data_IF_818985656549
#
_entry.id   IF_818985656549
#
_cell.length_a   1.000
_cell.length_b   1.000
_cell.length_c   1.000
_cell.angle_alpha   90.00
_cell.angle_beta   90.00
_cell.angle_gamma   90.00
#
_symmetry.space_group_name_H-M   'P 1'
#
loop_
_entity.id
_entity.type
_entity.pdbx_description
1 polymer ?
#
# COMPACT_ATOMS: atom_id res chain seq x y z
N UNK A 1 17.30 9.41 20.66
CA UNK A 1 16.85 8.91 19.28
C UNK A 1 15.70 7.98 19.67
N UNK A 2 14.47 8.06 19.52
CA UNK A 2 13.71 7.25 19.62
C UNK A 2 13.70 6.22 18.28
N UNK A 3 13.31 4.98 18.55
CA UNK A 3 13.29 3.81 17.79
C UNK A 3 12.34 4.26 16.12
N UNK A 4 11.56 5.18 17.00
CA UNK A 4 10.43 5.68 15.84
C UNK A 4 11.16 6.55 14.93
N UNK A 5 12.10 7.72 15.11
CA UNK A 5 12.58 8.49 14.56
C UNK A 5 14.01 7.65 13.83
N UNK A 6 14.39 6.80 13.96
CA UNK A 6 15.41 6.24 13.41
C UNK A 6 14.70 5.45 12.14
N UNK A 7 13.42 4.62 12.44
CA UNK A 7 12.76 4.08 11.16
C UNK A 7 12.36 5.15 9.96
N UNK A 8 11.79 6.29 10.56
CA UNK A 8 11.20 6.85 9.89
C UNK A 8 12.41 7.69 8.89
N UNK A 9 13.67 8.24 9.32
CA UNK A 9 14.47 8.50 8.55
C UNK A 9 14.78 7.31 7.37
N UNK A 10 14.87 6.16 8.07
CA UNK A 10 15.09 4.90 6.75
C UNK A 10 14.15 4.99 6.12
N UNK A 11 13.00 5.22 6.17
CA UNK A 11 11.89 5.08 5.17
C UNK A 11 11.43 6.12 4.42
N UNK A 12 12.02 7.83 4.90
CA UNK A 12 12.47 8.78 4.38
C UNK A 12 13.03 8.33 3.02
N UNK A 13 14.39 7.69 3.81
CA UNK A 13 16.05 7.97 2.48
C UNK A 13 15.02 6.75 1.32
N UNK A 14 14.77 5.92 1.58
CA UNK A 14 14.04 4.14 0.53
C UNK A 14 12.93 4.70 -0.23
N UNK A 15 12.12 5.66 0.23
CA UNK A 15 11.01 6.53 -0.74
C UNK A 15 11.33 7.26 -1.38
N UNK A 16 12.74 8.05 -1.22
CA UNK A 16 12.96 8.74 -2.10
C UNK A 16 14.14 8.29 -3.13
N UNK A 17 14.43 7.28 -2.85
CA UNK A 17 15.16 6.48 -3.76
C UNK A 17 14.68 5.57 -4.27
N UNK A 18 13.29 5.33 -4.21
CA UNK A 18 12.01 4.05 -5.07
C UNK A 18 12.10 5.55 -6.04
N UNK A 19 11.32 6.94 -5.68
CA UNK A 19 10.92 7.88 -6.60
C UNK A 19 12.03 8.47 -7.50
N UNK A 20 13.47 8.49 -7.18
CA UNK A 20 14.36 9.19 -7.75
C UNK A 20 14.78 8.03 -9.29
N UNK A 21 15.09 6.59 -8.24
CA UNK A 21 15.47 5.33 -9.40
C UNK A 21 14.29 4.89 -10.75
N UNK A 22 12.99 5.36 -9.87
CA UNK A 22 11.86 4.79 -10.74
C UNK A 22 11.56 3.19 -10.54
N UNK A 23 12.54 2.81 -9.72
CA UNK A 23 12.88 1.19 -9.23
C UNK A 23 11.75 0.93 -8.13
N UNK A 24 10.74 0.07 -8.42
CA UNK A 24 10.45 -0.34 -7.18
C UNK A 24 10.37 -2.18 -7.03
N UNK A 25 10.58 -2.15 -5.80
CA UNK A 25 10.70 -3.70 -5.24
C UNK A 25 9.56 -4.57 -5.85
N UNK A 26 10.09 -5.60 -6.22
CA UNK A 26 8.97 -6.62 -6.97
C UNK A 26 8.15 -7.46 -5.80
N UNK A 27 8.56 -7.54 -4.66
CA UNK A 27 8.09 -8.32 -3.52
C UNK A 27 7.02 -7.17 -3.16
N UNK A 28 6.66 -6.09 -3.16
CA UNK A 28 5.66 -4.93 -3.19
C UNK A 28 4.80 -4.65 -4.17
N UNK A 29 4.77 -5.22 -4.98
CA UNK A 29 3.91 -5.14 -6.33
C UNK A 29 2.97 -6.42 -6.07
N UNK A 30 3.65 -7.92 -5.50
CA UNK A 30 2.91 -8.75 -4.81
C UNK A 30 1.41 -8.72 -3.99
N UNK A 31 0.26 -9.46 -3.90
CA UNK A 31 -0.46 -9.02 -3.21
C UNK A 31 -1.01 -10.46 -2.87
N UNK A 32 -1.57 -10.99 -1.66
CA UNK A 32 -2.20 -12.48 -1.02
C UNK A 32 -3.90 -12.27 -1.18
N UNK A 33 -4.39 -12.50 -2.23
CA UNK A 33 -5.75 -12.83 -2.39
C UNK A 33 -6.29 -13.53 -1.24
N UNK A 34 -7.20 -12.97 -0.91
CA UNK A 34 -8.05 -14.05 0.37
C UNK A 34 -9.59 -13.25 0.42
N UNK A 35 -10.61 -14.36 0.50
CA UNK A 35 -11.84 -14.25 0.17
C UNK A 35 -12.09 -13.65 2.31
N UNK A 36 -12.60 -12.95 2.22
CA UNK A 36 -13.33 -12.10 3.33
C UNK A 36 -14.46 -12.23 3.21
N UNK A 37 -15.24 -13.24 4.74
CA UNK A 37 -17.07 -13.46 4.59
C UNK A 37 -17.94 -11.76 4.61
N UNK A 38 -18.66 -11.87 4.42
CA UNK A 38 -19.44 -10.64 4.21
C UNK A 38 -20.53 -10.20 4.79
N UNK A 39 -21.58 -11.20 4.73
CA UNK A 39 -22.50 -11.25 4.81
C UNK A 39 -23.72 -12.94 4.30
N UNK A 40 -24.60 -13.38 4.53
CA UNK A 40 -25.72 -14.62 4.19
C UNK A 40 -25.32 -15.78 5.25
N UNK A 41 -25.15 -16.89 4.04
CA UNK A 41 -25.08 -18.16 4.08
C UNK A 41 -23.44 -17.91 3.92
N UNK A 42 -22.74 -19.22 5.07
CA UNK A 42 -21.19 -19.04 4.90
C UNK A 42 -20.66 -20.26 3.58
N UNK A 43 -21.48 -20.89 2.87
CA UNK A 43 -21.65 -22.22 2.14
C UNK A 43 -21.76 -21.47 0.58
N UNK A 44 -21.91 -20.11 0.38
CA UNK A 44 -22.29 -19.65 -0.70
C UNK A 44 -21.27 -18.36 -0.90
N UNK A 45 -20.30 -19.30 -2.02
CA UNK A 45 -19.26 -18.45 -2.53
C UNK A 45 -19.81 -16.96 -2.85
N UNK A 46 -20.88 -16.64 -3.39
CA UNK A 46 -20.96 -14.86 -4.04
C UNK A 46 -21.23 -14.11 -2.23
N UNK A 47 -21.55 -14.70 -1.04
CA UNK A 47 -21.45 -14.36 0.44
C UNK A 47 -19.98 -13.53 0.69
N UNK A 48 -18.44 -14.01 -0.06
CA UNK A 48 -17.96 -13.32 0.53
C UNK A 48 -17.26 -12.37 -0.66
N UNK A 49 -16.52 -11.29 -0.20
CA UNK A 49 -15.55 -10.79 -1.25
C UNK A 49 -14.20 -10.76 -1.15
N UNK A 50 -13.23 -10.76 -2.27
CA UNK A 50 -12.11 -10.95 -2.49
C UNK A 50 -11.51 -9.49 -1.94
N UNK A 51 -10.33 -9.69 -1.13
CA UNK A 51 -9.59 -8.86 -0.85
C UNK A 51 -8.11 -8.88 -0.95
N UNK A 52 -7.46 -7.99 -1.48
CA UNK A 52 -5.67 -8.38 -1.76
C UNK A 52 -4.92 -7.48 -0.98
N UNK A 53 -4.30 -8.38 -0.35
CA UNK A 53 -3.40 -7.81 0.72
C UNK A 53 -1.99 -7.66 0.39
N UNK A 54 -1.73 -6.34 0.28
CA UNK A 54 -0.52 -5.62 -0.16
C UNK A 54 0.75 -5.54 0.67
N UNK A 55 1.69 -5.10 0.60
CA UNK A 55 2.69 -4.78 1.03
C UNK A 55 2.55 -3.17 2.05
N UNK A 56 2.86 -3.07 3.60
CA UNK A 56 2.27 -1.60 4.06
C UNK A 56 3.06 -0.48 3.39
N UNK A 57 4.08 -0.98 3.49
CA UNK A 57 5.50 0.01 2.73
C UNK A 57 5.32 0.44 1.54
N UNK A 58 4.40 -0.40 0.49
CA UNK A 58 3.62 0.30 -0.61
C UNK A 58 2.70 0.65 -0.32
N UNK A 59 1.91 0.30 0.34
CA UNK A 59 0.58 1.28 0.65
C UNK A 59 1.27 2.84 1.15
N UNK A 60 2.40 3.08 1.96
CA UNK A 60 2.35 4.03 2.51
C UNK A 60 2.87 5.03 1.11
N UNK A 61 4.01 4.39 0.85
CA UNK A 61 4.52 5.15 -0.73
C UNK A 61 3.36 5.52 -1.47
N UNK A 62 2.43 4.55 -2.13
CA UNK A 62 1.24 4.84 -2.77
C UNK A 62 0.95 5.91 -2.10
N UNK A 63 0.41 6.06 -0.73
CA UNK A 63 -0.35 7.23 -0.24
C UNK A 63 0.23 8.87 -0.36
N UNK A 64 1.83 8.30 -0.52
CA UNK A 64 2.15 9.61 -0.89
C UNK A 64 2.78 10.12 -2.08
N UNK A 65 2.28 9.40 -3.19
CA UNK A 65 1.99 9.96 -5.05
C UNK A 65 0.58 9.58 -4.97
N UNK A 66 -0.32 9.44 -4.42
CA UNK A 66 -1.71 9.72 -4.85
C UNK A 66 -1.63 11.32 -4.39
N UNK A 67 -1.10 11.60 -2.81
CA UNK A 67 -1.36 12.87 -3.06
C UNK A 67 -0.63 14.26 -3.88
N UNK A 68 0.56 13.55 -4.10
CA UNK A 68 1.34 14.61 -5.20
C UNK A 68 0.28 14.65 -6.12
N UNK A 69 -0.23 13.91 -7.07
CA UNK A 69 -0.90 13.68 -8.08
C UNK A 69 -1.94 14.12 -7.87
N UNK A 70 -2.51 14.02 -6.54
CA UNK A 70 -4.46 14.51 -6.68
C UNK A 70 -4.34 16.48 -6.43
N UNK A 71 -2.86 16.55 -5.82
CA UNK A 71 -2.20 17.96 -5.62
C UNK A 71 -2.08 18.37 -6.78
N UNK A 72 -1.66 17.88 -7.96
CA UNK A 72 -0.91 18.53 -9.15
C UNK A 72 -2.31 18.55 -10.11
N UNK A 73 -3.83 17.58 -10.06
CA UNK A 73 -4.57 17.51 -10.96
C UNK A 73 -5.61 18.53 -10.10
N UNK A 74 -5.84 18.41 -8.58
CA UNK A 74 -6.77 19.66 -8.06
C UNK A 74 -7.93 18.87 -7.68
N UNK A 75 -8.10 17.66 -8.09
CA UNK A 75 -9.14 16.65 -7.87
C UNK A 75 -9.43 16.17 -6.51
N UNK A 76 -10.30 16.75 -5.98
CA UNK A 76 -10.27 16.45 -4.21
C UNK A 76 -10.83 15.08 -4.41
#
# INVERSE_FOLDING_TARGET
MSSIDTLKDHYHKLFNLILTTGIFPSSWSESLLMPIYKKGQKNDTNNYRGIALSSCLSKVLLSIINKRITNYFGTK
#
